data_IF_896411916767
#
_entry.id   IF_896411916767
#
_cell.length_a   1.000
_cell.length_b   1.000
_cell.length_c   1.000
_cell.angle_alpha   90.00
_cell.angle_beta   90.00
_cell.angle_gamma   90.00
#
_symmetry.space_group_name_H-M   'P 1'
#
loop_
_entity.id
_entity.type
_entity.pdbx_description
1 polymer ?
#
# COMPACT_ATOMS: atom_id res chain seq x y z
N UNK A 1 -39.90 29.05 49.58
CA UNK A 1 -39.26 27.55 49.45
C UNK A 1 -40.24 26.67 48.69
N UNK A 2 -41.35 26.68 48.46
CA UNK A 2 -42.18 25.52 47.85
C UNK A 2 -41.96 25.57 46.09
N UNK A 3 -41.28 26.73 45.50
CA UNK A 3 -41.14 26.92 44.23
C UNK A 3 -40.05 26.61 44.04
N UNK A 4 -38.88 26.72 44.86
CA UNK A 4 -37.49 26.12 44.48
C UNK A 4 -37.32 24.30 44.58
N UNK A 5 -38.55 23.95 45.46
CA UNK A 5 -38.58 22.01 45.07
C UNK A 5 -39.45 21.76 43.38
N UNK A 6 -40.23 22.40 43.01
CA UNK A 6 -40.87 22.30 41.98
C UNK A 6 -39.99 22.45 40.75
N UNK A 7 -38.45 23.57 41.07
CA UNK A 7 -37.84 23.65 39.61
C UNK A 7 -36.99 22.69 39.64
N UNK A 8 -36.66 22.36 41.24
CA UNK A 8 -35.41 21.21 41.29
C UNK A 8 -36.04 19.66 40.63
N UNK A 9 -37.06 19.37 40.66
CA UNK A 9 -38.49 17.90 40.40
C UNK A 9 -38.54 18.14 39.03
N UNK A 10 -38.38 19.15 38.05
CA UNK A 10 -38.64 19.44 36.68
C UNK A 10 -37.78 19.37 36.39
N UNK A 11 -36.04 19.59 36.88
CA UNK A 11 -35.17 19.46 36.14
C UNK A 11 -34.23 18.02 36.31
N UNK A 12 -35.13 17.27 37.55
CA UNK A 12 -34.51 15.79 37.43
C UNK A 12 -35.48 14.80 36.66
N UNK A 13 -37.09 15.49 35.99
CA UNK A 13 -37.70 15.02 35.06
C UNK A 13 -36.84 15.16 33.56
N UNK A 14 -36.23 16.24 33.66
CA UNK A 14 -35.52 16.70 32.00
C UNK A 14 -34.51 15.89 32.05
N UNK A 15 -33.47 15.81 32.92
CA UNK A 15 -31.97 14.98 32.98
C UNK A 15 -32.45 13.47 32.90
N UNK A 16 -33.36 12.55 33.79
CA UNK A 16 -33.80 11.41 33.33
C UNK A 16 -34.43 10.90 32.01
N UNK A 17 -35.28 11.85 31.55
CA UNK A 17 -35.94 11.25 29.81
C UNK A 17 -34.88 11.81 29.14
N UNK A 18 -34.00 12.49 29.27
CA UNK A 18 -32.56 12.93 28.28
C UNK A 18 -31.76 11.87 28.01
N UNK A 19 -31.42 10.84 29.39
CA UNK A 19 -30.60 9.91 29.32
C UNK A 19 -30.81 8.78 28.92
N UNK A 20 -32.85 8.64 29.10
CA UNK A 20 -33.47 7.44 28.63
C UNK A 20 -33.18 7.60 26.70
N UNK A 21 -33.50 8.48 26.56
CA UNK A 21 -33.59 8.60 25.09
C UNK A 21 -32.05 8.57 24.53
N UNK A 22 -30.91 9.25 25.29
CA UNK A 22 -29.94 8.84 24.56
C UNK A 22 -29.12 7.36 24.75
N UNK A 23 -29.70 6.95 25.83
CA UNK A 23 -29.21 4.89 25.68
C UNK A 23 -30.54 4.39 24.88
N UNK A 24 -31.12 4.53 24.80
CA UNK A 24 -32.33 3.92 23.47
C UNK A 24 -32.16 4.16 22.03
N UNK A 25 -30.96 5.33 21.77
CA UNK A 25 -30.45 5.50 20.21
C UNK A 25 -28.88 4.89 20.32
N UNK A 26 -28.45 4.59 21.05
CA UNK A 26 -27.34 3.95 20.96
C UNK A 26 -26.99 2.37 20.94
N UNK A 27 -28.29 1.68 20.32
CA UNK A 27 -27.79 0.27 19.74
C UNK A 27 -28.31 0.37 18.69
N UNK A 28 -26.88 0.97 17.95
CA UNK A 28 -26.64 -0.12 16.87
C UNK A 28 -25.93 -1.07 17.05
N UNK A 29 -26.74 -1.85 17.27
CA UNK A 29 -26.67 -3.70 16.73
C UNK A 29 -25.97 -3.55 15.29
N UNK A 30 -24.55 -3.59 15.25
CA UNK A 30 -24.06 -4.48 13.83
C UNK A 30 -24.50 -5.86 14.29
N UNK A 31 -25.84 -5.94 13.60
CA UNK A 31 -26.27 -7.33 13.29
C UNK A 31 -26.34 -7.37 11.73
N UNK A 32 -24.87 -8.33 11.91
CA UNK A 32 -24.55 -8.93 11.30
C UNK A 32 -25.44 -10.72 10.50
N UNK A 33 -26.39 -10.05 9.94
CA UNK A 33 -27.38 -11.13 9.11
C UNK A 33 -27.87 -10.96 8.23
N UNK A 34 -26.28 -11.31 7.76
CA UNK A 34 -26.26 -11.65 6.19
C UNK A 34 -25.39 -13.46 5.88
N UNK A 35 -26.32 -14.19 6.47
CA UNK A 35 -26.30 -15.40 6.00
C UNK A 35 -25.27 -16.51 5.00
N UNK A 36 -24.41 -15.21 4.19
CA UNK A 36 -23.50 -15.23 3.03
C UNK A 36 -22.54 -15.51 3.05
N UNK A 37 -22.03 -15.98 3.97
CA UNK A 37 -20.31 -16.10 4.35
C UNK A 37 -19.85 -15.87 3.11
N UNK A 38 -19.70 -14.78 2.40
CA UNK A 38 -18.66 -14.96 1.16
C UNK A 38 -17.29 -15.73 1.24
N UNK A 39 -16.96 -16.70 1.06
CA UNK A 39 -16.39 -17.69 1.32
C UNK A 39 -15.05 -16.71 0.89
N UNK A 40 -14.21 -15.95 1.29
CA UNK A 40 -13.73 -15.23 0.70
C UNK A 40 -11.90 -16.40 0.22
N UNK A 41 -12.00 -16.61 -1.15
CA UNK A 41 -10.73 -17.69 -1.36
C UNK A 41 -9.52 -16.60 -0.63
N UNK A 42 -8.51 -17.79 0.23
CA UNK A 42 -6.98 -17.05 0.17
C UNK A 42 -6.68 -16.90 -1.32
N UNK A 43 -5.92 -15.60 -1.07
CA UNK A 43 -5.32 -15.17 -2.45
C UNK A 43 -4.18 -16.45 -3.05
N UNK A 44 -3.46 -16.37 -3.75
CA UNK A 44 -2.46 -17.58 -4.19
C UNK A 44 -1.42 -16.76 -3.23
N UNK A 45 -0.33 -18.03 -3.01
CA UNK A 45 0.56 -17.42 -3.07
C UNK A 45 1.48 -16.59 -3.88
N UNK A 46 1.81 -15.33 -2.81
CA UNK A 46 2.24 -14.33 -3.95
C UNK A 46 4.24 -15.46 -4.42
N UNK A 47 3.96 -15.65 -5.64
CA UNK A 47 5.38 -15.70 -6.96
C UNK A 47 6.70 -14.95 -7.23
N UNK A 48 7.10 -14.88 -5.67
CA UNK A 48 8.19 -14.02 -5.71
C UNK A 48 9.88 -14.85 -6.63
N UNK A 49 10.38 -13.90 -7.30
CA UNK A 49 10.88 -14.23 -8.39
C UNK A 49 12.05 -13.03 -8.34
N UNK A 50 13.31 -13.43 -8.84
CA UNK A 50 14.14 -11.96 -9.42
C UNK A 50 13.90 -11.35 -10.56
N UNK A 51 13.85 -10.14 -10.80
CA UNK A 51 12.82 -9.30 -12.22
C UNK A 51 14.32 -9.96 -13.39
N UNK A 52 14.04 -10.40 -14.07
CA UNK A 52 15.05 -10.58 -15.43
C UNK A 52 14.46 -9.37 -16.43
N UNK A 53 15.47 -8.78 -17.03
CA UNK A 53 15.53 -8.12 -18.56
C UNK A 53 15.87 -8.41 -19.39
N UNK A 54 15.98 -8.48 -20.29
CA UNK A 54 16.68 -8.42 -22.09
C UNK A 54 16.85 -7.22 -22.26
N UNK A 55 17.67 -6.69 -22.53
CA UNK A 55 18.03 -5.26 -22.96
C UNK A 55 18.41 -5.38 -24.32
N UNK A 56 18.17 -4.54 -25.11
CA UNK A 56 18.35 -3.95 -26.56
C UNK A 56 19.13 -4.96 -27.39
N UNK A 57 20.17 -5.13 -27.21
CA UNK A 57 21.11 -6.19 -27.82
C UNK A 57 20.55 -7.51 -27.74
N UNK A 58 19.74 -8.20 -26.61
CA UNK A 58 19.40 -9.37 -26.45
C UNK A 58 20.33 -10.09 -25.48
N UNK A 59 20.97 -8.79 -24.20
CA UNK A 59 21.40 -9.65 -23.17
C UNK A 59 20.67 -9.52 -22.22
N UNK A 60 21.05 -10.94 -21.09
CA UNK A 60 19.76 -11.21 -20.34
C UNK A 60 20.17 -10.90 -18.86
N UNK A 61 19.60 -10.07 -18.24
CA UNK A 61 20.25 -9.50 -17.19
C UNK A 61 18.83 -9.37 -15.72
N UNK A 62 19.24 -9.35 -14.28
CA UNK A 62 18.71 -8.89 -13.49
C UNK A 62 18.63 -7.86 -12.76
N UNK A 63 17.66 -7.36 -12.19
CA UNK A 63 17.59 -6.18 -10.90
C UNK A 63 18.10 -6.93 -9.86
N UNK A 64 18.91 -6.00 -9.55
CA UNK A 64 19.66 -5.87 -8.32
C UNK A 64 19.43 -4.54 -7.52
N UNK A 65 18.84 -4.36 -6.20
CA UNK A 65 18.86 -3.66 -5.13
C UNK A 65 20.15 -2.91 -4.62
N UNK A 66 20.81 -2.22 -4.43
CA UNK A 66 22.24 -1.60 -3.56
C UNK A 66 22.01 -0.29 -2.83
N UNK A 67 22.29 -0.03 -1.89
CA UNK A 67 21.99 0.42 -0.92
C UNK A 67 23.36 1.73 -0.48
N UNK A 68 23.57 2.94 -0.67
CA UNK A 68 25.11 3.62 -0.75
C UNK A 68 24.62 5.45 -0.56
N UNK A 69 25.54 5.71 -0.23
CA UNK A 69 25.50 7.28 0.27
C UNK A 69 24.12 7.67 1.47
N UNK A 70 23.52 6.50 1.48
CA UNK A 70 21.99 6.64 2.38
C UNK A 70 20.68 6.55 1.75
N UNK A 71 21.51 6.47 0.02
CA UNK A 71 20.25 6.33 -0.61
C UNK A 71 20.15 4.45 -0.81
N UNK A 72 18.64 4.43 -1.88
CA UNK A 72 18.74 2.77 -2.28
C UNK A 72 18.33 3.17 -4.02
N UNK A 73 19.09 2.30 -4.61
CA UNK A 73 19.21 2.45 -6.36
C UNK A 73 18.63 0.97 -6.97
N UNK A 74 18.74 0.61 -7.65
CA UNK A 74 18.27 -0.73 -8.89
C UNK A 74 19.09 -0.39 -9.76
N UNK A 75 20.34 -1.63 -9.56
CA UNK A 75 21.31 -2.01 -10.52
C UNK A 75 20.82 -2.80 -11.58
N UNK A 76 21.51 -2.88 -12.51
CA UNK A 76 21.76 -3.95 -13.52
C UNK A 76 22.74 -4.88 -13.64
N UNK A 77 22.64 -6.32 -13.22
CA UNK A 77 23.68 -7.02 -12.97
C UNK A 77 23.38 -8.37 -13.61
N UNK A 78 24.52 -9.56 -13.77
CA UNK A 78 24.46 -11.18 -13.85
C UNK A 78 23.46 -11.25 -12.99
N UNK A 79 22.45 -12.21 -13.18
CA UNK A 79 21.63 -12.64 -12.48
C UNK A 79 22.02 -13.61 -11.23
N UNK A 80 23.11 -14.49 -11.48
CA UNK A 80 23.88 -14.72 -10.47
C UNK A 80 25.02 -13.73 -9.02
N UNK A 81 24.76 -12.43 -9.50
CA UNK A 81 25.37 -12.06 -8.42
C UNK A 81 24.64 -11.75 -6.90
N UNK A 82 25.24 -11.65 -6.04
CA UNK A 82 24.85 -10.89 -4.68
C UNK A 82 23.87 -10.63 -4.37
N UNK A 83 23.13 -9.25 -5.46
CA UNK A 83 22.58 -8.10 -4.84
C UNK A 83 20.68 -8.64 -5.53
N UNK A 84 21.30 -9.63 -6.68
CA UNK A 84 20.03 -10.00 -6.80
C UNK A 84 19.04 -10.90 -6.27
N UNK A 85 18.20 -10.64 -6.06
CA UNK A 85 17.17 -10.90 -4.80
C UNK A 85 15.50 -10.89 -5.58
N UNK A 86 14.71 -12.17 -4.31
CA UNK A 86 13.40 -11.99 -5.67
C UNK A 86 12.99 -10.77 -5.17
N UNK A 87 11.53 -10.10 -5.98
CA UNK A 87 11.13 -9.19 -6.11
C UNK A 87 9.45 -9.83 -5.85
N UNK A 88 8.55 -9.05 -5.91
CA UNK A 88 6.93 -9.54 -5.62
C UNK A 88 6.03 -8.21 -6.49
N UNK A 89 5.65 -8.78 -7.45
CA UNK A 89 4.71 -7.84 -8.02
C UNK A 89 3.46 -8.20 -7.47
N UNK A 90 2.58 -7.25 -6.74
CA UNK A 90 1.44 -7.71 -5.96
C UNK A 90 0.02 -6.53 -6.72
N UNK A 91 -0.69 -7.34 -6.23
CA UNK A 91 -2.69 -6.54 -6.36
C UNK A 91 -2.74 -5.36 -6.46
N UNK A 92 -1.47 -4.35 -5.41
CA UNK A 92 -1.84 -2.88 -5.83
C UNK A 92 -0.98 -2.46 -7.07
N UNK A 93 -0.38 -3.21 -7.87
CA UNK A 93 0.63 -2.94 -8.78
C UNK A 93 2.01 -2.67 -8.12
N UNK A 94 2.58 -2.85 -7.06
CA UNK A 94 3.84 -2.20 -6.64
C UNK A 94 4.78 -3.30 -6.62
N UNK A 95 6.24 -3.34 -7.18
CA UNK A 95 7.30 -4.04 -7.39
C UNK A 95 7.68 -3.57 -6.32
N UNK A 96 8.22 -5.16 -5.40
CA UNK A 96 8.93 -4.73 -3.37
C UNK A 96 10.23 -5.74 -3.29
N UNK A 97 10.47 -5.56 -2.74
CA UNK A 97 11.51 -6.44 -2.27
C UNK A 97 11.78 -6.45 -0.52
N UNK A 98 11.84 -7.69 -0.03
CA UNK A 98 12.03 -7.91 1.51
C UNK A 98 13.46 -7.98 1.95
N UNK A 99 13.86 -6.70 2.59
CA UNK A 99 14.79 -6.66 3.02
C UNK A 99 15.17 -6.61 4.61
N UNK A 100 15.88 -7.47 4.70
CA UNK A 100 15.68 -7.19 6.92
C UNK A 100 14.41 -7.18 7.38
N UNK A 101 13.42 -8.34 6.65
CA UNK A 101 11.95 -8.27 7.23
C UNK A 101 11.23 -6.88 7.19
N UNK A 102 11.64 -6.09 6.48
CA UNK A 102 10.89 -4.88 5.61
C UNK A 102 10.96 -5.03 3.93
N UNK A 103 9.18 -4.48 3.36
CA UNK A 103 9.09 -4.69 2.38
C UNK A 103 9.48 -2.86 1.78
N UNK A 104 10.48 -3.03 1.23
CA UNK A 104 10.70 -1.41 0.20
C UNK A 104 10.32 -1.58 -0.94
N UNK A 105 9.39 -1.20 -2.10
CA UNK A 105 8.80 -0.26 -3.30
C UNK A 105 9.47 0.24 -3.85
N UNK A 106 9.47 -0.29 -5.24
CA UNK A 106 10.32 0.44 -6.31
C UNK A 106 9.31 1.29 -6.26
N UNK A 107 10.19 3.04 -6.52
CA UNK A 107 9.18 4.14 -6.11
C UNK A 107 10.00 5.18 -7.21
N UNK A 108 9.12 5.80 -8.32
CA UNK A 108 9.38 6.75 -9.08
C UNK A 108 9.75 7.65 -8.62
N UNK A 109 10.51 8.62 -9.24
CA UNK A 109 10.97 9.76 -8.58
C UNK A 109 10.04 11.00 -9.05
N UNK A 110 9.50 11.93 -8.59
CA UNK A 110 8.82 12.50 -8.14
C UNK A 110 8.74 13.66 -9.58
N UNK A 111 10.04 14.27 -9.77
CA UNK A 111 10.52 15.21 -10.71
C UNK A 111 10.57 14.14 -12.48
N UNK A 112 10.36 13.27 -12.32
CA UNK A 112 9.85 12.77 -13.33
C UNK A 112 8.41 12.41 -14.07
N UNK A 113 7.74 12.00 -13.12
CA UNK A 113 6.61 11.78 -13.00
C UNK A 113 5.48 13.25 -13.25
N UNK A 114 6.26 14.28 -13.02
CA UNK A 114 5.59 15.84 -12.58
C UNK A 114 6.27 16.46 -14.23
N UNK A 115 7.00 15.74 -14.96
CA UNK A 115 7.84 16.24 -16.23
C UNK A 115 8.83 17.23 -15.75
N UNK A 116 9.09 17.57 -14.84
CA UNK A 116 10.38 18.49 -14.47
C UNK A 116 11.57 18.18 -14.46
N UNK A 117 12.16 16.47 -14.78
CA UNK A 117 13.41 16.07 -15.41
C UNK A 117 12.65 14.99 -16.66
N UNK A 118 13.92 14.73 -17.44
CA UNK A 118 13.46 13.60 -18.29
C UNK A 118 13.72 12.33 -17.76
N UNK A 119 14.51 12.35 -17.17
CA UNK A 119 14.89 10.93 -16.56
C UNK A 119 15.60 11.47 -14.86
N UNK A 120 15.54 9.73 -14.37
CA UNK A 120 15.78 9.99 -13.09
C UNK A 120 16.15 8.44 -12.40
N UNK A 121 16.68 8.28 -11.58
CA UNK A 121 16.85 6.96 -10.87
C UNK A 121 16.05 6.08 -9.76
N UNK A 122 15.02 5.21 -10.11
CA UNK A 122 13.92 4.57 -8.93
C UNK A 122 14.79 4.03 -7.68
N UNK A 123 14.02 4.89 -6.80
CA UNK A 123 15.10 4.41 -5.38
C UNK A 123 13.61 3.44 -4.62
N UNK A 124 14.12 2.66 -3.69
CA UNK A 124 13.73 2.10 -2.61
C UNK A 124 12.61 2.80 -1.63
N UNK A 125 11.97 3.10 -1.46
CA UNK A 125 11.17 2.91 -0.05
C UNK A 125 9.92 2.05 0.69
N UNK A 126 9.60 2.51 2.02
CA UNK A 126 8.69 1.84 2.68
C UNK A 126 7.45 1.94 1.89
N UNK A 127 7.05 0.22 1.58
CA UNK A 127 5.98 0.11 1.26
C UNK A 127 4.18 1.16 1.38
N UNK A 128 4.04 1.66 0.82
CA UNK A 128 2.72 2.27 1.33
C UNK A 128 1.42 1.63 0.06
N UNK A 129 0.27 1.80 1.01
CA UNK A 129 -1.26 1.50 -0.38
C UNK A 129 -1.10 2.37 -1.45
N UNK A 130 -1.21 3.43 -1.29
CA UNK A 130 -2.04 4.55 -1.42
C UNK A 130 -0.90 5.73 -2.31
N UNK A 131 0.31 5.00 -2.31
CA UNK A 131 1.31 5.99 -2.98
C UNK A 131 1.08 5.73 -4.34
N UNK A 132 0.95 6.80 -5.38
CA UNK A 132 0.94 6.89 -6.93
C UNK A 132 2.11 6.18 -7.57
N UNK A 133 3.05 6.81 -6.72
CA UNK A 133 4.37 6.56 -7.12
C UNK A 133 5.13 5.35 -7.51
N UNK A 134 4.69 4.57 -6.29
CA UNK A 134 4.84 2.79 -5.89
C UNK A 134 3.92 2.09 -7.10
N UNK A 135 3.45 2.67 -8.02
CA UNK A 135 2.03 1.36 -9.09
C UNK A 135 3.11 2.11 -10.11
N UNK A 136 2.72 0.48 -10.68
CA UNK A 136 3.81 -0.03 -11.60
C UNK A 136 3.07 -0.75 -12.71
N UNK A 137 2.47 -0.20 -14.36
CA UNK A 137 2.17 -1.23 -15.35
C UNK A 137 2.62 -1.77 -15.81
N UNK A 138 3.11 -3.24 -15.64
CA UNK A 138 3.84 -3.87 -16.30
C UNK A 138 3.10 -3.82 -17.63
N UNK A 139 4.23 -3.89 -19.34
CA UNK A 139 3.65 -3.97 -20.28
C UNK A 139 4.53 -4.67 -21.18
N UNK A 140 3.95 -6.20 -21.43
CA UNK A 140 5.01 -7.15 -22.45
C UNK A 140 5.17 -6.33 -23.49
N UNK A 141 6.90 -6.05 -23.49
CA UNK A 141 7.34 -5.70 -24.49
C UNK A 141 8.88 -6.44 -25.22
N UNK A 142 8.70 -6.57 -26.61
CA UNK A 142 9.93 -7.75 -27.00
C UNK A 142 10.97 -7.70 -26.05
N UNK A 143 11.41 -6.24 -25.99
CA UNK A 143 12.50 -5.64 -25.24
C UNK A 143 12.31 -6.30 -23.42
N UNK A 144 11.78 -6.92 -22.95
CA UNK A 144 11.95 -7.11 -21.67
C UNK A 144 10.81 -6.02 -20.98
N UNK A 145 10.68 -6.32 -19.95
CA UNK A 145 9.51 -5.55 -18.76
C UNK A 145 10.16 -3.95 -18.82
N UNK A 146 8.70 -3.04 -19.58
CA UNK A 146 8.79 -1.57 -19.64
C UNK A 146 8.08 -1.01 -18.14
N UNK A 147 8.48 -0.50 -17.01
CA UNK A 147 7.79 -0.23 -15.71
C UNK A 147 7.43 1.11 -16.77
N UNK A 148 6.10 1.27 -16.65
CA UNK A 148 5.43 2.78 -16.23
C UNK A 148 4.45 2.99 -15.19
N UNK A 149 4.84 4.40 -14.69
CA UNK A 149 4.14 5.03 -13.74
C UNK A 149 2.27 5.16 -14.10
N UNK A 150 2.02 5.00 -13.37
CA UNK A 150 0.54 5.44 -13.44
C UNK A 150 0.06 6.79 -13.12
N UNK A 151 -0.43 7.61 -13.94
CA UNK A 151 -0.71 8.94 -13.51
C UNK A 151 -1.96 8.97 -12.95
#
# INVERSE_FOLDING_TARGET
MRHSIVFIVVLLVLVTTSFEYSINNIHIHASSNTSNSIIQKPTDQPKDKPIKIVIHDGGKFCYGPVFSGGESYIIIEQCWQMHVMNARYDVFQRISYNINNTWLCITAPETVVYAKENWDYVHLRPCTINDPLQRWVIKDNPFGLQMNVIN
#
